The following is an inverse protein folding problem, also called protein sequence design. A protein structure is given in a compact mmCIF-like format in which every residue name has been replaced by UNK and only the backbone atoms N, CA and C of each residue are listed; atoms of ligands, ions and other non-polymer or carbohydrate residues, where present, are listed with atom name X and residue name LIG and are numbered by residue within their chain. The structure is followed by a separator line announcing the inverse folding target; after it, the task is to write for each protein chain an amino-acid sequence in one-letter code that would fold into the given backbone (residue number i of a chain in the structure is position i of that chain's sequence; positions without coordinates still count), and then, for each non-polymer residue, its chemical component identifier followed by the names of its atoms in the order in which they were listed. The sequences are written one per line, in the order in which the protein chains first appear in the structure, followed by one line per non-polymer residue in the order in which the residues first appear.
data_IF_896438290213
#
_entry.id   IF_896438290213
#
_cell.length_a   1.000
_cell.length_b   1.000
_cell.length_c   1.000
_cell.angle_alpha   90.00
_cell.angle_beta   90.00
_cell.angle_gamma   90.00
#
_symmetry.space_group_name_H-M   'P 1'
#
loop_
_entity.id
_entity.type
_entity.pdbx_description
1 polymer ?
#
# COMPACT_ATOMS: atom_id res chain seq x y z
N UNK A 1 -19.33 26.03 9.85
CA UNK A 1 -19.57 25.26 10.80
C UNK A 1 -18.88 23.80 10.03
N UNK A 2 -18.10 23.33 10.18
CA UNK A 2 -17.22 22.23 9.63
C UNK A 2 -18.38 21.03 9.93
N UNK A 3 -18.66 20.41 8.78
CA UNK A 3 -19.38 19.23 9.22
C UNK A 3 -18.44 17.80 8.88
N UNK A 4 -18.92 17.20 10.47
CA UNK A 4 -17.94 15.69 9.94
C UNK A 4 -18.66 14.52 9.43
N UNK A 5 -17.70 14.05 8.79
CA UNK A 5 -17.82 13.14 7.55
C UNK A 5 -16.69 11.74 7.58
N UNK A 6 -17.44 11.11 7.89
CA UNK A 6 -17.24 9.85 7.81
C UNK A 6 -15.88 9.08 6.73
N UNK A 7 -14.91 8.19 6.54
CA UNK A 7 -13.85 8.10 5.60
C UNK A 7 -14.54 7.33 4.87
N UNK A 8 -14.09 7.93 3.25
CA UNK A 8 -14.53 7.24 2.18
C UNK A 8 -13.31 6.87 1.18
N UNK A 9 -13.21 5.67 1.04
CA UNK A 9 -11.88 5.67 -0.15
C UNK A 9 -12.58 6.09 -1.71
N UNK A 10 -11.34 6.61 -2.21
CA UNK A 10 -12.15 7.27 -3.75
C UNK A 10 -10.49 6.28 -4.59
N UNK A 11 -9.62 5.90 -4.08
CA UNK A 11 -8.62 5.10 -4.76
C UNK A 11 -8.09 3.78 -3.82
N UNK A 12 -8.75 2.75 -4.10
CA UNK A 12 -8.44 1.35 -3.75
C UNK A 12 -7.05 0.96 -4.25
N UNK A 13 -5.76 0.05 -3.44
CA UNK A 13 -4.86 -0.89 -4.25
C UNK A 13 -4.97 -1.66 -5.16
N UNK A 14 -4.41 -2.00 -6.09
CA UNK A 14 -4.47 -2.73 -6.82
C UNK A 14 -3.61 -3.70 -6.98
N UNK A 15 -4.11 -5.56 -7.82
CA UNK A 15 -3.67 -6.37 -8.33
C UNK A 15 -2.13 -6.15 -8.71
N UNK A 16 -0.93 -6.79 -8.55
CA UNK A 16 0.05 -6.17 -9.28
C UNK A 16 0.70 -7.94 -9.05
N UNK A 17 1.57 -8.01 -10.00
CA UNK A 17 2.82 -9.27 -10.00
C UNK A 17 4.09 -8.22 -10.15
N UNK A 18 5.09 -8.55 -9.68
CA UNK A 18 6.19 -7.87 -9.68
C UNK A 18 7.04 -9.39 -10.00
N UNK A 19 8.44 -8.63 -10.29
CA UNK A 19 9.83 -9.79 -10.29
C UNK A 19 10.36 -9.45 -8.95
N UNK A 20 11.17 -10.01 -8.25
CA UNK A 20 12.17 -10.08 -7.27
C UNK A 20 12.71 -8.98 -7.53
N UNK A 21 12.99 -7.77 -6.50
CA UNK A 21 14.36 -7.15 -7.01
C UNK A 21 13.69 -6.16 -7.14
N UNK A 22 12.73 -5.63 -7.97
CA UNK A 22 12.22 -4.51 -8.39
C UNK A 22 11.32 -3.66 -6.79
N UNK A 23 10.86 -2.53 -7.40
CA UNK A 23 10.27 -1.97 -6.30
C UNK A 23 8.55 -1.85 -6.91
N UNK A 24 7.58 -1.85 -5.73
CA UNK A 24 6.14 -1.78 -5.99
C UNK A 24 5.72 -0.69 -5.15
N UNK A 25 4.35 -0.01 -5.32
CA UNK A 25 3.90 1.46 -4.90
C UNK A 25 2.31 0.62 -5.36
N UNK A 26 2.35 0.31 -3.77
CA UNK A 26 0.33 0.83 -3.78
C UNK A 26 -0.19 1.99 -3.55
N UNK A 27 -1.10 2.11 -4.20
CA UNK A 27 -1.68 3.16 -3.80
C UNK A 27 -3.25 3.75 -3.24
N UNK A 28 -3.82 4.54 -2.22
CA UNK A 28 -4.87 4.47 -1.55
C UNK A 28 -4.81 6.01 -1.38
N UNK A 29 -6.56 6.07 -2.22
CA UNK A 29 -6.65 7.63 -1.46
C UNK A 29 -7.92 7.43 -0.42
N UNK A 30 -8.25 8.52 0.05
CA UNK A 30 -9.45 8.47 1.41
C UNK A 30 -9.83 10.12 1.60
N UNK A 31 -10.93 10.29 1.42
CA UNK A 31 -11.54 11.58 1.91
C UNK A 31 -12.13 11.54 3.25
N UNK A 32 -12.37 12.64 3.83
CA UNK A 32 -13.14 12.41 5.00
C UNK A 32 -12.88 14.35 6.20
N UNK A 33 -13.81 14.37 6.94
CA UNK A 33 -13.91 15.38 7.98
C UNK A 33 -13.98 15.22 9.25
N UNK A 34 -12.86 14.96 9.95
CA UNK A 34 -11.52 15.32 9.45
C UNK A 34 -10.93 14.82 9.02
N UNK A 35 -9.95 15.13 8.15
CA UNK A 35 -9.21 14.34 7.08
C UNK A 35 -8.38 12.85 7.96
N UNK A 36 -9.06 11.92 7.20
CA UNK A 36 -8.51 10.62 7.50
C UNK A 36 -6.70 10.70 7.94
N UNK A 37 -6.52 9.76 8.69
CA UNK A 37 -5.67 8.84 8.64
C UNK A 37 -5.84 7.53 7.60
N UNK A 38 -4.40 6.81 7.24
CA UNK A 38 -4.24 5.70 6.93
C UNK A 38 -3.00 4.93 7.10
N UNK A 39 -3.56 3.46 7.21
CA UNK A 39 -3.26 2.41 7.71
C UNK A 39 -3.23 1.33 7.41
N UNK A 40 -1.96 1.00 6.63
CA UNK A 40 -1.60 0.09 5.65
C UNK A 40 -1.66 -1.51 6.45
N UNK A 41 -2.61 -2.82 5.95
CA UNK A 41 -2.87 -3.76 6.37
C UNK A 41 -2.08 -4.67 5.51
N UNK A 42 -1.63 -5.89 5.80
CA UNK A 42 -1.19 -6.74 5.16
C UNK A 42 -1.43 -8.11 5.95
N UNK A 43 -2.06 -8.97 5.28
CA UNK A 43 -2.59 -10.41 5.66
C UNK A 43 -3.64 -9.93 6.48
N UNK A 44 -4.50 -9.26 7.10
CA UNK A 44 -4.77 -8.79 7.98
C UNK A 44 -4.05 -8.20 9.51
N UNK A 45 -3.26 -7.76 9.13
CA UNK A 45 -2.14 -7.52 10.31
C UNK A 45 -1.50 -6.19 9.68
N UNK A 46 -1.71 -5.50 11.15
CA UNK A 46 -1.11 -3.95 10.36
C UNK A 46 0.61 -3.96 10.29
N UNK A 47 0.54 -3.07 9.30
CA UNK A 47 2.04 -3.20 8.73
C UNK A 47 3.55 -2.18 9.41
N UNK A 48 3.82 -3.02 10.27
CA UNK A 48 5.13 -2.36 10.94
C UNK A 48 6.40 -1.69 10.04
N UNK A 49 6.10 -0.57 10.00
CA UNK A 49 7.03 0.13 9.46
C UNK A 49 8.38 0.35 9.81
N UNK A 50 8.38 0.47 10.78
CA UNK A 50 10.01 0.36 11.88
C UNK A 50 10.70 -0.80 11.79
N UNK A 51 9.94 -1.89 11.79
CA UNK A 51 10.89 -2.63 11.49
C UNK A 51 11.55 -3.65 10.22
N UNK A 52 11.42 -2.92 9.15
CA UNK A 52 10.95 -3.20 7.94
C UNK A 52 11.72 -1.64 7.09
N UNK A 53 13.30 -1.50 6.75
CA UNK A 53 14.08 -0.31 5.86
C UNK A 53 13.56 -0.78 4.64
N UNK A 54 13.10 -1.40 3.98
CA UNK A 54 12.20 -1.93 2.44
C UNK A 54 11.05 -1.16 2.44
N UNK A 55 10.23 -0.77 3.45
CA UNK A 55 9.06 -0.58 3.76
C UNK A 55 8.99 1.13 3.44
N UNK A 56 8.60 2.39 2.68
CA UNK A 56 8.11 3.31 3.04
C UNK A 56 7.02 3.54 3.03
N UNK A 57 6.48 4.93 3.47
CA UNK A 57 5.00 5.42 3.45
C UNK A 57 5.41 7.02 2.70
N UNK A 58 4.36 6.97 1.92
CA UNK A 58 4.65 8.36 1.55
C UNK A 58 2.99 9.10 1.84
N UNK A 59 2.40 10.00 2.14
CA UNK A 59 1.16 10.83 2.29
C UNK A 59 1.65 12.09 1.64
N UNK A 60 0.72 12.23 1.47
CA UNK A 60 0.29 14.05 0.57
C UNK A 60 -1.29 14.39 0.69
N UNK A 61 -1.62 15.15 1.47
CA UNK A 61 -2.60 15.98 1.63
C UNK A 61 -2.67 16.62 0.24
N UNK A 62 -4.48 15.93 -0.25
CA UNK A 62 -4.55 17.00 -1.69
C UNK A 62 -5.56 17.75 -1.16
N UNK A 63 -6.11 17.91 -0.31
CA UNK A 63 -6.38 19.57 0.30
C UNK A 63 -6.94 19.30 1.45
N UNK A 64 -7.87 19.64 2.31
CA UNK A 64 -8.24 19.82 3.67
C UNK A 64 -8.89 18.76 4.29
N UNK A 65 -9.54 18.02 3.34
CA UNK A 65 -10.52 17.06 3.75
C UNK A 65 -9.91 15.31 2.90
N UNK A 66 -8.73 15.26 2.16
CA UNK A 66 -8.53 14.40 0.72
C UNK A 66 -7.14 14.45 1.13
N UNK A 67 -6.74 12.34 1.39
CA UNK A 67 -5.20 12.16 1.74
C UNK A 67 -4.46 11.27 0.53
N UNK A 68 -3.59 11.36 0.04
CA UNK A 68 -3.14 10.17 -0.89
C UNK A 68 -1.66 9.36 0.19
N UNK A 69 -2.17 8.04 0.51
CA UNK A 69 -0.99 7.06 0.79
C UNK A 69 -0.10 6.44 -0.51
N UNK A 70 0.78 6.24 -0.46
CA UNK A 70 1.57 5.34 -1.25
C UNK A 70 2.86 4.27 -0.08
N UNK A 71 2.23 3.26 -0.45
CA UNK A 71 3.28 1.96 0.35
C UNK A 71 4.07 1.67 -0.76
N UNK A 72 5.36 1.82 -0.74
CA UNK A 72 6.65 1.50 -1.06
C UNK A 72 7.49 0.17 -0.51
N UNK A 73 7.19 -0.62 -1.23
CA UNK A 73 8.37 -1.67 -1.28
C UNK A 73 9.48 -1.63 -2.13
N UNK A 74 10.64 -1.54 -1.42
CA UNK A 74 11.83 -1.55 -2.33
C UNK A 74 12.55 -2.86 -1.89
N UNK A 75 13.18 -3.36 -3.05
CA UNK A 75 13.29 -4.79 -3.27
C UNK A 75 12.96 -5.82 -3.45
N UNK A 76 11.84 -5.98 -3.53
CA UNK A 76 10.67 -7.07 -3.68
C UNK A 76 11.11 -8.11 -3.22
N UNK A 77 10.51 -8.81 -2.55
CA UNK A 77 11.25 -10.05 -2.06
C UNK A 77 9.53 -11.24 -1.89
N UNK A 78 9.82 -12.73 -2.26
CA UNK A 78 8.86 -13.65 -2.10
C UNK A 78 8.03 -13.22 -0.73
N UNK A 79 8.79 -12.71 0.50
CA UNK A 79 7.53 -12.94 1.72
C UNK A 79 6.97 -11.61 1.69
N UNK A 80 6.98 -10.86 0.38
CA UNK A 80 6.43 -9.75 0.43
C UNK A 80 5.02 -9.59 -0.04
N UNK A 81 4.86 -10.81 -0.83
CA UNK A 81 3.58 -11.10 -1.23
C UNK A 81 2.25 -11.68 -0.12
N UNK A 82 1.11 -11.12 -0.79
CA UNK A 82 -0.06 -11.04 0.84
C UNK A 82 -0.60 -10.45 0.07
N UNK A 83 -2.12 -10.63 0.59
CA UNK A 83 -3.03 -9.57 0.74
C UNK A 83 -3.19 -7.98 1.29
N UNK A 84 -3.09 -7.07 0.85
CA UNK A 84 -2.54 -5.67 1.15
C UNK A 84 -4.20 -4.60 1.05
N UNK A 85 -4.39 -4.20 1.96
CA UNK A 85 -5.71 -2.84 1.77
C UNK A 85 -5.40 -2.12 2.98
N UNK A 86 -5.76 -0.61 2.78
CA UNK A 86 -5.73 0.44 3.37
C UNK A 86 -6.65 0.87 3.75
N UNK A 87 -6.90 1.10 5.26
CA UNK A 87 -8.03 1.32 6.24
C UNK A 87 -7.53 3.28 6.37
N UNK A 88 -8.51 4.09 6.27
CA UNK A 88 -9.06 5.51 6.12
C UNK A 88 -9.58 5.71 7.61
N UNK A 89 -9.14 6.04 8.89
CA UNK A 89 -9.82 6.53 9.86
C UNK A 89 -9.79 8.08 10.37
N UNK A 90 -10.86 8.47 10.94
CA UNK A 90 -11.28 9.72 11.79
C UNK A 90 -12.16 9.58 12.81
N UNK A 91 -12.10 10.62 13.61
CA UNK A 91 -13.30 10.48 15.10
C UNK A 91 -14.22 10.13 14.38
N UNK A 92 -15.26 9.92 13.25
CA UNK A 92 -17.01 9.91 13.20
C UNK A 92 -16.65 8.08 12.62
N UNK A 93 -15.43 7.37 11.89
CA UNK A 93 -15.12 6.16 11.85
C UNK A 93 -14.04 5.59 11.03
N UNK A 94 -14.01 4.28 10.54
CA UNK A 94 -13.16 4.22 9.72
C UNK A 94 -14.18 3.14 8.48
N UNK A 95 -12.99 3.16 7.57
CA UNK A 95 -13.49 2.68 6.25
C UNK A 95 -12.29 1.96 5.73
N UNK A 96 -12.16 0.27 5.50
CA UNK A 96 -11.28 -0.18 4.59
C UNK A 96 -11.52 -0.50 2.87
N UNK A 97 -10.36 -0.33 2.53
CA UNK A 97 -10.44 -0.22 0.58
C UNK A 97 -10.37 -2.18 0.56
N UNK A 98 -10.91 -1.84 -0.62
CA UNK A 98 -10.92 -3.08 -1.50
C UNK A 98 -9.98 -3.92 -1.48
N UNK A 99 -9.13 -5.30 -1.17
CA UNK A 99 -7.60 -5.72 -1.04
C UNK A 99 -7.71 -5.53 -2.17
N UNK A 100 -5.98 -5.61 -2.64
CA UNK A 100 -4.88 -5.40 -3.56
C UNK A 100 -3.99 -6.98 -3.08
N UNK A 101 -4.06 -8.04 -4.41
CA UNK A 101 -2.81 -8.72 -4.25
C UNK A 101 -2.00 -9.17 -4.64
N UNK A 102 -1.01 -9.25 -3.86
CA UNK A 102 1.06 -8.38 -4.79
C UNK A 102 1.29 -9.88 -5.14
N UNK A 103 1.94 -10.82 -5.91
CA UNK A 103 2.15 -11.46 -6.33
C UNK A 103 3.64 -11.43 -6.89
N UNK A 104 4.95 -12.25 -6.05
CA UNK A 104 5.80 -11.66 -6.51
C UNK A 104 6.61 -13.05 -7.36
N UNK A 105 7.29 -12.49 -8.91
CA UNK A 105 7.47 -13.85 -9.47
C UNK A 105 9.22 -13.90 -8.69
N UNK A 106 10.13 -15.06 -8.75
CA UNK A 106 11.22 -14.69 -8.11
C UNK A 106 11.93 -15.94 -9.35
N UNK A 107 13.11 -15.64 -10.19
CA UNK A 107 13.29 -16.21 -11.19
C UNK A 107 14.49 -17.42 -10.47
N UNK A 108 15.28 -16.96 -9.54
CA UNK A 108 15.63 -17.90 -9.42
C UNK A 108 17.15 -17.50 -10.34
N UNK A 109 18.32 -18.31 -9.41
CA UNK A 109 19.65 -17.38 -10.08
C UNK A 109 20.34 -18.33 -11.78
N UNK A 110 19.29 -19.60 -11.80
CA UNK A 110 19.61 -20.07 -13.16
C UNK A 110 18.87 -19.28 -14.16
N UNK A 111 17.94 -18.73 -13.94
CA UNK A 111 17.03 -17.60 -14.91
C UNK A 111 17.74 -16.41 -15.14
N UNK A 112 18.30 -15.93 -14.08
CA UNK A 112 19.24 -14.75 -14.17
C UNK A 112 20.23 -14.66 -14.56
N UNK A 113 20.71 -15.59 -15.09
CA UNK A 113 21.85 -16.36 -15.87
C UNK A 113 21.64 -16.24 -17.02
N UNK A 114 20.81 -17.19 -17.13
CA UNK A 114 20.43 -16.83 -18.96
C UNK A 114 19.90 -15.74 -19.59
N UNK A 115 19.28 -14.77 -18.78
CA UNK A 115 19.19 -13.59 -19.03
C UNK A 115 20.13 -12.64 -19.30
N UNK A 116 21.44 -12.83 -18.65
CA UNK A 116 22.55 -12.21 -18.64
C UNK A 116 23.53 -12.83 -19.70
N UNK A 117 23.69 -13.73 -20.29
CA UNK A 117 24.30 -14.47 -21.55
C UNK A 117 23.41 -14.61 -22.88
N UNK A 118 22.29 -13.93 -22.79
CA UNK A 118 21.31 -13.90 -24.22
C UNK A 118 21.27 -12.29 -24.90
#
# INVERSE_FOLDING_TARGET
MSAFLAPETLEDPKNQTVVAGFNVTLNCTAKGSPMPSITWIKNNDPLAIQSNPRIKYIKTALDDKQIHSQLVIEDAKKEDKGKYHCVANNTVGEKASNPAFLSIEDLGETYAVYFFLT
#
